data_IF_908513699128
#
_entry.id   IF_908513699128
#
_cell.length_a   1.000
_cell.length_b   1.000
_cell.length_c   1.000
_cell.angle_alpha   90.00
_cell.angle_beta   90.00
_cell.angle_gamma   90.00
#
_symmetry.space_group_name_H-M   'P 1'
#
loop_
_entity.id
_entity.type
_entity.pdbx_description
1 polymer ?
#
# COMPACT_ATOMS: atom_id res chain seq x y z
N UNK A 1 -21.74 -8.84 -0.47
CA UNK A 1 -20.74 -7.88 0.54
C UNK A 1 -19.41 -7.21 -0.10
N UNK A 2 -18.98 -8.73 -0.95
CA UNK A 2 -17.61 -7.63 -1.85
C UNK A 2 -17.90 -6.45 -3.22
N UNK A 3 -18.77 -6.85 -3.27
CA UNK A 3 -18.95 -6.08 -4.49
C UNK A 3 -19.67 -4.49 -4.07
N UNK A 4 -20.09 -4.31 -3.14
CA UNK A 4 -20.53 -2.68 -2.34
C UNK A 4 -18.70 -2.46 -2.17
N UNK A 5 -18.04 -2.92 -1.36
CA UNK A 5 -16.44 -2.35 -1.36
C UNK A 5 -15.57 -1.96 -2.46
N UNK A 6 -15.49 -2.56 -3.38
CA UNK A 6 -15.33 -2.99 -4.68
C UNK A 6 -15.89 -1.61 -4.98
N UNK A 7 -16.48 -1.16 -5.74
CA UNK A 7 -17.84 -0.07 -6.44
C UNK A 7 -17.30 1.07 -5.89
N UNK A 8 -16.89 1.20 -4.57
CA UNK A 8 -16.03 2.60 -4.07
C UNK A 8 -15.35 3.05 -4.27
N UNK A 9 -14.39 2.07 -4.17
CA UNK A 9 -12.71 2.22 -4.31
C UNK A 9 -12.47 2.43 -6.29
N UNK A 10 -12.96 1.73 -6.91
CA UNK A 10 -13.45 1.85 -8.42
C UNK A 10 -14.23 3.40 -9.16
N UNK A 11 -15.04 3.53 -7.85
CA UNK A 11 -15.49 5.22 -8.35
C UNK A 11 -14.47 6.02 -8.00
N UNK A 12 -13.32 6.07 -6.98
CA UNK A 12 -12.75 7.06 -6.75
C UNK A 12 -11.51 6.62 -8.13
N UNK A 13 -11.33 5.69 -8.16
CA UNK A 13 -10.09 5.65 -9.39
C UNK A 13 -10.88 6.36 -10.74
N UNK A 14 -11.81 6.32 -11.10
CA UNK A 14 -12.62 6.97 -12.18
C UNK A 14 -12.84 8.37 -12.06
N UNK A 15 -13.14 8.48 -10.44
CA UNK A 15 -13.32 10.25 -10.41
C UNK A 15 -11.50 10.74 -10.46
N UNK A 16 -10.81 10.53 -9.84
CA UNK A 16 -9.45 11.13 -10.25
C UNK A 16 -8.71 10.96 -11.54
N UNK A 17 -9.56 10.06 -12.55
CA UNK A 17 -9.26 9.57 -13.86
C UNK A 17 -10.04 10.71 -15.10
N UNK A 18 -10.80 11.14 -14.61
CA UNK A 18 -11.73 11.96 -15.23
C UNK A 18 -11.42 12.94 -16.44
N UNK A 19 -10.56 13.42 -15.81
CA UNK A 19 -10.01 14.29 -16.90
C UNK A 19 -8.77 13.69 -17.64
N UNK A 20 -8.81 13.14 -18.27
CA UNK A 20 -7.76 12.11 -19.44
C UNK A 20 -7.52 11.22 -19.42
N UNK A 21 -9.41 10.32 -18.90
CA UNK A 21 -9.37 8.72 -19.01
C UNK A 21 -8.92 8.12 -20.67
N UNK A 22 -9.41 9.25 -21.47
CA UNK A 22 -9.36 8.82 -22.78
C UNK A 22 -7.80 8.92 -23.58
N UNK A 23 -7.07 9.68 -22.96
CA UNK A 23 -5.73 9.39 -23.44
C UNK A 23 -4.63 7.75 -22.73
N UNK A 24 -5.70 7.86 -21.43
CA UNK A 24 -4.61 6.87 -20.32
C UNK A 24 -5.42 5.24 -20.47
N UNK A 25 -6.60 5.40 -21.03
CA UNK A 25 -7.11 4.31 -21.03
C UNK A 25 -6.85 2.92 -22.11
N UNK A 26 -5.70 3.67 -22.51
CA UNK A 26 -4.85 2.55 -23.62
C UNK A 26 -3.68 1.76 -22.56
N UNK A 27 -3.10 2.09 -21.78
CA UNK A 27 -2.06 1.98 -20.61
C UNK A 27 -2.88 1.58 -19.25
N UNK A 28 -3.68 1.91 -18.85
CA UNK A 28 -4.58 1.31 -17.60
C UNK A 28 -5.58 0.29 -18.21
N UNK A 29 -4.65 -0.90 -17.90
CA UNK A 29 -5.59 -2.56 -18.14
C UNK A 29 -6.17 -2.18 -16.65
N UNK A 30 -7.58 -2.55 -16.48
CA UNK A 30 -8.49 -3.23 -14.90
C UNK A 30 -9.03 -4.27 -15.41
N UNK A 31 -8.24 -4.99 -16.06
CA UNK A 31 -9.08 -6.32 -16.79
C UNK A 31 -8.18 -7.51 -15.90
N UNK A 32 -8.75 -8.15 -14.89
CA UNK A 32 -8.22 -8.75 -14.20
C UNK A 32 -8.53 -10.24 -14.47
N UNK A 33 -7.50 -11.07 -14.40
CA UNK A 33 -7.87 -12.70 -14.97
C UNK A 33 -8.64 -13.92 -13.65
N UNK A 34 -8.36 -12.80 -12.28
CA UNK A 34 -8.65 -13.76 -11.37
C UNK A 34 -9.37 -12.38 -10.53
N UNK A 35 -10.63 -12.58 -9.34
CA UNK A 35 -10.86 -11.80 -8.64
C UNK A 35 -10.23 -11.31 -7.43
N UNK A 36 -9.54 -12.66 -7.05
CA UNK A 36 -8.82 -12.23 -5.93
C UNK A 36 -7.72 -10.82 -6.22
N UNK A 37 -6.98 -10.89 -7.63
CA UNK A 37 -6.16 -9.80 -7.83
C UNK A 37 -6.54 -8.69 -8.23
N UNK A 38 -7.77 -8.55 -8.42
CA UNK A 38 -8.80 -7.09 -8.48
C UNK A 38 -8.81 -6.76 -7.18
N UNK A 39 -9.13 -7.78 -6.33
CA UNK A 39 -9.87 -7.36 -4.63
C UNK A 39 -8.03 -7.04 -3.92
N UNK A 40 -6.67 -7.14 -4.79
CA UNK A 40 -5.84 -6.46 -3.96
C UNK A 40 -5.23 -5.31 -4.55
N UNK A 41 -5.58 -5.47 -5.68
CA UNK A 41 -4.63 -4.24 -6.96
C UNK A 41 -6.14 -3.41 -6.81
N UNK A 42 -7.47 -3.20 -7.19
CA UNK A 42 -8.28 -1.83 -7.07
C UNK A 42 -8.13 -1.28 -5.63
N UNK A 43 -8.10 -1.83 -4.26
CA UNK A 43 -7.71 -1.04 -3.33
C UNK A 43 -6.24 0.09 -3.44
N UNK A 44 -5.29 -0.72 -3.65
CA UNK A 44 -4.43 -0.35 -3.74
C UNK A 44 -4.31 1.27 -4.31
N UNK A 45 -5.00 1.21 -5.81
CA UNK A 45 -4.96 1.96 -7.36
C UNK A 45 -6.14 2.99 -6.56
N UNK A 46 -7.25 3.25 -5.75
CA UNK A 46 -8.02 3.59 -4.91
C UNK A 46 -7.30 4.66 -3.84
N UNK A 47 -6.26 4.42 -3.16
CA UNK A 47 -4.97 4.84 -2.44
C UNK A 47 -4.73 5.55 -2.94
N UNK A 48 -3.92 4.93 -4.02
CA UNK A 48 -2.91 6.15 -4.82
C UNK A 48 -3.33 6.64 -5.36
N UNK A 49 -4.90 6.82 -5.92
CA UNK A 49 -5.72 8.14 -6.84
C UNK A 49 -5.90 9.01 -5.20
N UNK A 50 -6.16 8.72 -4.64
CA UNK A 50 -6.55 9.96 -3.20
C UNK A 50 -5.39 10.54 -2.64
N UNK A 51 -4.31 10.07 -2.57
CA UNK A 51 -3.00 10.38 -2.05
C UNK A 51 -2.64 11.65 -3.46
N UNK A 52 -2.75 11.23 -4.77
CA UNK A 52 -2.20 11.93 -5.69
C UNK A 52 -3.44 13.04 -6.14
N UNK A 53 -4.47 12.97 -5.42
CA UNK A 53 -5.59 13.89 -5.44
C UNK A 53 -5.55 15.06 -4.38
N UNK A 54 -5.08 14.62 -3.59
CA UNK A 54 -4.61 15.22 -2.10
C UNK A 54 -3.43 16.35 -2.43
N UNK A 55 -2.22 15.57 -2.50
CA UNK A 55 -0.49 15.83 -2.84
C UNK A 55 -0.11 16.13 -4.22
N UNK A 56 0.15 16.95 -4.71
CA UNK A 56 1.16 17.54 -5.43
C UNK A 56 2.01 16.94 -5.94
N UNK A 57 3.07 16.17 -4.78
CA UNK A 57 4.27 15.37 -4.59
C UNK A 57 3.93 14.19 -3.41
N UNK A 58 4.59 13.42 -3.21
CA UNK A 58 5.49 12.38 -2.22
C UNK A 58 6.36 12.96 -1.40
N UNK A 59 6.00 12.86 0.07
CA UNK A 59 6.98 13.51 0.96
C UNK A 59 7.91 12.58 0.69
N UNK A 60 9.44 12.93 1.34
CA UNK A 60 10.50 12.03 1.39
C UNK A 60 9.94 11.39 2.91
N UNK A 61 10.62 9.66 2.17
CA UNK A 61 10.03 8.85 3.77
C UNK A 61 11.16 9.37 4.93
N UNK A 62 10.88 9.04 6.01
CA UNK A 62 11.96 9.39 6.96
C UNK A 62 12.90 8.30 6.79
N UNK A 63 14.14 9.03 7.32
CA UNK A 63 14.90 7.57 7.37
C UNK A 63 14.97 6.43 8.01
N UNK A 64 13.69 6.11 8.91
CA UNK A 64 13.49 5.28 9.85
C UNK A 64 12.17 4.73 8.98
N UNK A 65 11.78 5.01 7.75
CA UNK A 65 10.62 4.37 7.00
C UNK A 65 9.14 4.72 7.48
N UNK A 66 8.30 4.35 6.77
CA UNK A 66 6.97 4.55 7.09
C UNK A 66 6.55 3.53 8.62
N UNK A 67 6.40 4.45 9.59
CA UNK A 67 5.64 4.03 10.75
C UNK A 67 4.67 2.75 10.63
N UNK A 68 3.86 3.28 9.91
CA UNK A 68 2.76 2.14 9.29
C UNK A 68 3.05 0.81 8.96
N UNK A 69 3.97 0.88 7.98
CA UNK A 69 4.67 -0.22 7.63
C UNK A 69 5.31 -0.91 8.36
N UNK A 70 6.29 -0.23 9.62
CA UNK A 70 7.00 -0.54 10.60
C UNK A 70 5.83 -1.56 11.88
N UNK A 71 4.81 -1.35 12.06
CA UNK A 71 3.81 -1.91 12.86
C UNK A 71 3.65 -3.02 12.56
N UNK A 72 2.98 -2.81 10.98
CA UNK A 72 2.59 -3.93 10.06
C UNK A 72 3.66 -5.51 10.25
N UNK A 73 4.86 -4.82 9.96
CA UNK A 73 6.19 -6.40 10.16
C UNK A 73 6.15 -6.45 11.61
N UNK A 74 6.10 -5.35 12.92
CA UNK A 74 6.01 -5.52 14.03
C UNK A 74 4.75 -6.64 14.37
N UNK A 75 4.07 -6.24 14.09
CA UNK A 75 2.67 -7.73 14.05
C UNK A 75 2.64 -8.44 13.28
N UNK A 76 2.95 -8.59 12.42
CA UNK A 76 3.33 -9.66 11.33
C UNK A 76 4.26 -10.47 12.54
N UNK A 77 5.17 -10.56 12.63
CA UNK A 77 6.45 -11.00 13.52
C UNK A 77 5.86 -11.62 14.78
N UNK A 78 5.33 -10.42 15.27
CA UNK A 78 4.36 -11.25 16.70
C UNK A 78 3.26 -11.84 16.85
N UNK A 79 2.47 -11.69 15.65
CA UNK A 79 1.68 -12.58 15.64
C UNK A 79 2.12 -14.38 15.04
N UNK A 80 2.86 -14.39 14.08
CA UNK A 80 3.29 -15.36 13.26
C UNK A 80 4.19 -16.05 13.88
N UNK A 81 5.44 -15.50 14.00
CA UNK A 81 6.50 -15.86 14.64
C UNK A 81 7.20 -15.29 16.36
N UNK A 82 5.57 -15.22 17.17
CA UNK A 82 6.30 -14.82 18.05
C UNK A 82 7.14 -14.10 18.81
N UNK A 83 7.94 -13.27 17.72
CA UNK A 83 8.57 -12.32 17.97
C UNK A 83 8.10 -10.86 18.72
N UNK A 84 8.19 -10.85 20.12
CA UNK A 84 7.97 -8.90 20.32
C UNK A 84 8.81 -7.71 19.49
N UNK A 85 8.53 -7.50 18.21
CA UNK A 85 9.19 -6.68 18.12
C UNK A 85 8.75 -5.22 18.08
N UNK A 86 9.23 -3.96 18.32
CA UNK A 86 8.38 -2.77 18.62
C UNK A 86 9.09 -2.03 17.23
N UNK A 87 8.05 -1.18 16.78
CA UNK A 87 7.79 -0.39 15.75
C UNK A 87 8.86 1.02 16.11
N UNK A 88 9.27 0.92 17.52
CA UNK A 88 10.09 2.74 17.79
C UNK A 88 11.42 2.59 17.35
N UNK A 89 11.91 3.61 16.79
CA UNK A 89 13.09 4.05 15.98
C UNK A 89 14.43 4.20 17.14
N UNK A 90 13.89 4.66 18.53
CA UNK A 90 14.72 5.65 19.50
C UNK A 90 16.08 4.28 19.91
N UNK A 91 15.68 3.41 19.09
CA UNK A 91 16.80 2.38 19.82
C UNK A 91 17.35 1.93 18.28
N UNK A 92 18.24 1.26 17.56
CA UNK A 92 18.95 0.63 16.93
C UNK A 92 17.62 -0.72 16.94
N UNK A 93 16.48 -0.99 16.09
CA UNK A 93 15.18 -1.55 16.34
C UNK A 93 15.84 -3.03 15.57
N UNK A 94 15.60 -4.05 16.14
CA UNK A 94 15.30 -5.56 15.40
C UNK A 94 15.39 -5.82 13.94
N UNK A 95 14.90 -4.99 13.89
CA UNK A 95 14.40 -4.94 12.52
C UNK A 95 15.27 -4.71 11.09
N UNK A 96 15.87 -3.47 11.18
CA UNK A 96 17.32 -3.40 10.76
C UNK A 96 18.09 -4.86 10.67
N UNK A 97 18.62 -5.02 11.90
CA UNK A 97 19.45 -6.08 12.28
C UNK A 97 18.90 -7.18 11.83
N UNK A 98 17.58 -8.11 11.07
CA UNK A 98 16.94 -8.50 10.56
C UNK A 98 16.68 -8.56 9.15
N UNK A 99 17.00 -7.38 8.70
CA UNK A 99 16.78 -7.25 7.27
C UNK A 99 17.85 -7.37 6.56
N UNK A 100 18.88 -6.76 7.32
CA UNK A 100 20.24 -6.73 6.86
C UNK A 100 20.92 -8.63 7.24
N UNK A 101 20.72 -8.97 7.87
CA UNK A 101 20.76 -10.44 8.28
C UNK A 101 20.31 -11.59 7.09
N UNK A 102 19.12 -11.82 6.82
CA UNK A 102 18.62 -12.17 5.78
C UNK A 102 18.79 -12.28 4.52
N UNK A 103 19.84 -11.04 4.08
CA UNK A 103 20.16 -10.63 2.79
C UNK A 103 21.59 -10.85 2.43
N UNK A 104 22.27 -11.83 3.06
CA UNK A 104 23.14 -12.66 3.28
C UNK A 104 22.90 -14.36 3.13
#
# INVERSE_FOLDING_TARGET
>A
MISTFIYGQVKKIFEFLKNGFHEISSSLDLSFEYDLVADEKIPFLADLASVLNEHSFFPYEPPGGSKRFRNLIADFMKMYHHIPLNADVRKPSPLICFFTSLAK
#
